data_IF_999583996398
#
_entry.id   IF_999583996398
#
_cell.length_a   1.000
_cell.length_b   1.000
_cell.length_c   1.000
_cell.angle_alpha   90.00
_cell.angle_beta   90.00
_cell.angle_gamma   90.00
#
_symmetry.space_group_name_H-M   'P 1'
#
loop_
_entity.id
_entity.type
_entity.pdbx_description
1 polymer ?
#
# COMPACT_ATOMS: atom_id res chain seq x y z
N UNK A 1 16.20 -8.40 -9.62
CA UNK A 1 15.60 -8.00 -8.84
C UNK A 1 14.16 -7.75 -8.89
N UNK A 2 13.90 -7.03 -10.57
CA UNK A 2 12.06 -6.69 -10.60
C UNK A 2 11.18 -7.94 -10.62
N UNK A 3 11.71 -9.40 -10.61
CA UNK A 3 10.48 -9.83 -10.70
C UNK A 3 10.26 -10.33 -9.64
N UNK A 4 10.99 -10.92 -8.69
CA UNK A 4 10.82 -10.77 -7.50
C UNK A 4 9.82 -9.88 -6.63
N UNK A 5 10.36 -8.52 -6.89
CA UNK A 5 9.82 -7.20 -6.57
C UNK A 5 8.11 -7.50 -6.79
N UNK A 6 7.74 -7.81 -8.32
CA UNK A 6 6.59 -8.33 -8.82
C UNK A 6 5.19 -9.16 -8.52
N UNK A 7 6.90 -10.18 -8.09
CA UNK A 7 6.17 -11.48 -7.61
C UNK A 7 5.40 -10.64 -5.65
N UNK A 8 6.27 -9.93 -5.38
CA UNK A 8 5.79 -9.52 -3.98
C UNK A 8 4.48 -8.72 -3.68
N UNK A 9 4.39 -8.04 -4.70
CA UNK A 9 3.53 -7.35 -5.03
C UNK A 9 2.12 -8.01 -5.69
N UNK A 10 2.14 -8.97 -6.39
CA UNK A 10 0.98 -9.90 -6.45
C UNK A 10 0.78 -10.54 -5.09
N UNK A 11 1.82 -10.74 -4.35
CA UNK A 11 1.49 -12.10 -3.53
C UNK A 11 0.42 -11.10 -2.13
N UNK A 12 1.09 -9.78 -2.05
CA UNK A 12 0.26 -8.80 -1.03
C UNK A 12 -1.08 -8.26 -1.73
N UNK A 13 -1.35 -8.37 -3.12
CA UNK A 13 -2.93 -8.49 -3.71
C UNK A 13 -3.82 -9.61 -3.24
N UNK A 14 -2.95 -10.05 -3.60
CA UNK A 14 -3.82 -11.84 -3.82
C UNK A 14 -4.02 -11.81 -1.54
N UNK A 15 -3.22 -11.47 -1.29
CA UNK A 15 -3.32 -11.83 0.09
C UNK A 15 -4.50 -10.37 0.44
N UNK A 16 -4.60 -9.47 0.03
CA UNK A 16 -5.26 -8.38 0.28
C UNK A 16 -7.41 -9.09 -0.06
N UNK A 17 -7.30 -9.28 -1.41
CA UNK A 17 -8.31 -9.91 -2.06
C UNK A 17 -8.91 -11.16 -1.12
N UNK A 18 -7.69 -12.33 -0.68
CA UNK A 18 -8.45 -13.64 0.07
C UNK A 18 -9.27 -12.56 1.02
N UNK A 19 -8.28 -11.96 1.96
CA UNK A 19 -9.00 -11.04 3.21
C UNK A 19 -10.26 -10.45 3.18
N UNK A 20 -10.60 -9.92 1.73
CA UNK A 20 -11.76 -9.43 1.44
C UNK A 20 -13.14 -9.35 2.43
N UNK A 21 -13.34 -10.58 2.69
CA UNK A 21 -14.87 -10.94 3.27
C UNK A 21 -14.39 -11.33 4.39
N UNK A 22 -13.61 -11.39 5.30
CA UNK A 22 -12.84 -11.73 6.80
C UNK A 22 -13.63 -10.30 7.20
N UNK A 23 -14.43 -10.96 8.76
CA UNK A 23 -14.88 -9.92 9.52
C UNK A 23 -13.66 -9.08 10.32
N UNK A 24 -13.09 -7.91 10.72
CA UNK A 24 -13.18 -7.12 11.48
C UNK A 24 -12.13 -7.65 12.31
N UNK A 25 -11.00 -7.68 12.67
CA UNK A 25 -10.17 -8.81 13.06
C UNK A 25 -8.93 -8.18 13.96
N UNK A 26 -8.23 -8.71 14.80
CA UNK A 26 -6.58 -8.09 14.79
C UNK A 26 -5.46 -8.75 13.72
N UNK A 27 -5.81 -9.74 13.57
CA UNK A 27 -5.18 -10.65 12.20
C UNK A 27 -5.34 -9.46 10.86
N UNK A 28 -6.45 -9.66 10.48
CA UNK A 28 -6.88 -8.40 9.52
C UNK A 28 -6.62 -7.15 9.68
N UNK A 29 -6.33 -6.78 10.85
CA UNK A 29 -5.70 -5.22 10.87
C UNK A 29 -4.43 -4.88 11.08
N UNK A 30 -3.57 -6.13 11.20
CA UNK A 30 -2.50 -6.16 11.11
C UNK A 30 -1.66 -6.16 9.67
N UNK A 31 -2.51 -7.14 8.71
CA UNK A 31 -2.27 -7.21 7.51
C UNK A 31 -2.78 -5.74 6.39
N UNK A 32 -3.50 -5.12 6.89
CA UNK A 32 -3.77 -3.64 6.33
C UNK A 32 -2.92 -2.98 6.55
N UNK A 33 -2.65 -2.64 7.96
CA UNK A 33 -1.57 -2.20 8.11
C UNK A 33 -0.35 -2.58 7.85
N UNK A 34 0.48 -3.58 7.88
CA UNK A 34 1.89 -4.00 7.05
C UNK A 34 1.65 -3.69 5.49
N UNK A 35 0.15 -3.82 4.80
CA UNK A 35 0.48 -3.55 3.34
C UNK A 35 0.21 -1.72 2.85
N UNK A 36 -0.29 -1.03 3.80
CA UNK A 36 -0.34 0.50 4.51
C UNK A 36 1.04 0.99 4.53
N UNK A 37 1.64 0.20 5.24
CA UNK A 37 3.23 0.84 5.45
C UNK A 37 4.15 1.00 4.78
N UNK A 38 3.95 -0.31 3.90
CA UNK A 38 4.86 -1.47 2.87
C UNK A 38 4.88 -0.16 1.87
N UNK A 39 3.43 0.33 1.16
CA UNK A 39 2.94 1.67 0.14
C UNK A 39 3.49 2.52 0.03
N UNK A 40 3.09 3.71 1.46
CA UNK A 40 3.85 4.54 1.99
C UNK A 40 4.98 4.77 2.24
N UNK A 41 5.62 4.11 2.55
CA UNK A 41 7.31 4.07 2.78
C UNK A 41 8.12 3.81 0.81
N UNK A 42 7.57 3.09 0.68
CA UNK A 42 7.30 2.92 -1.37
C UNK A 42 6.92 4.23 -1.61
N UNK A 43 5.84 4.68 -1.15
CA UNK A 43 5.83 6.08 -2.05
C UNK A 43 6.69 7.56 -1.82
N UNK A 44 7.18 7.45 -0.14
CA UNK A 44 7.83 8.65 -0.38
C UNK A 44 9.88 8.32 -0.58
N UNK A 45 9.56 6.95 -0.98
CA UNK A 45 11.04 6.74 -1.37
C UNK A 45 11.00 7.24 -2.93
N UNK A 46 10.01 7.22 -3.47
CA UNK A 46 10.05 7.04 -4.88
C UNK A 46 10.29 8.44 -5.08
N UNK A 47 8.98 9.08 -4.03
CA UNK A 47 9.11 10.62 -4.42
C UNK A 47 10.40 11.13 -3.84
N UNK A 48 11.57 10.93 -2.73
CA UNK A 48 12.68 11.46 -3.04
C UNK A 48 13.86 11.22 -4.05
N UNK A 49 13.40 9.65 -4.40
CA UNK A 49 14.34 9.57 -6.12
C UNK A 49 13.63 10.22 -7.08
N UNK A 50 12.44 10.86 -6.92
CA UNK A 50 11.91 11.59 -8.07
C UNK A 50 12.40 12.93 -8.24
N UNK A 51 12.39 13.77 -7.43
CA UNK A 51 12.95 15.11 -6.60
C UNK A 51 14.10 15.30 -7.01
N UNK A 52 14.82 13.67 -6.55
CA UNK A 52 16.38 14.25 -7.04
C UNK A 52 17.26 14.60 -8.34
N UNK A 53 16.05 14.79 -9.29
CA UNK A 53 16.40 15.23 -10.45
C UNK A 53 16.82 13.21 -11.41
N UNK A 54 16.32 12.31 -10.82
CA UNK A 54 16.35 10.86 -11.28
C UNK A 54 15.09 10.42 -11.83
N UNK A 55 13.84 11.17 -11.86
CA UNK A 55 13.08 10.93 -12.27
C UNK A 55 12.10 10.78 -13.56
N UNK A 56 12.06 9.36 -13.89
CA UNK A 56 11.74 9.42 -15.57
C UNK A 56 10.25 8.90 -15.60
N UNK A 57 9.21 8.78 -16.62
CA UNK A 57 8.21 8.24 -16.85
C UNK A 57 7.89 6.88 -15.54
N UNK A 58 8.71 5.88 -15.61
CA UNK A 58 8.79 4.74 -14.47
C UNK A 58 8.65 5.44 -13.19
N UNK A 59 9.31 6.54 -12.90
CA UNK A 59 9.00 6.69 -11.49
C UNK A 59 7.82 7.34 -10.75
N UNK A 60 7.51 7.89 -12.01
CA UNK A 60 5.98 8.96 -11.79
C UNK A 60 4.72 7.57 -12.03
N UNK A 61 5.03 7.00 -12.65
CA UNK A 61 4.27 5.45 -13.01
C UNK A 61 4.07 4.93 -11.71
N UNK A 62 5.37 4.30 -11.26
CA UNK A 62 5.85 3.91 -9.49
C UNK A 62 4.95 4.40 -8.69
N UNK A 63 5.07 5.73 -8.68
CA UNK A 63 4.36 6.44 -7.74
C UNK A 63 3.05 6.53 -7.85
N UNK A 64 2.25 6.21 -9.01
CA UNK A 64 0.92 6.57 -9.45
C UNK A 64 0.04 5.60 -9.22
N UNK A 65 1.06 4.02 -9.16
CA UNK A 65 0.70 2.45 -7.98
C UNK A 65 0.88 2.79 -7.00
N UNK A 66 1.71 3.23 -6.30
CA UNK A 66 2.08 3.23 -4.40
C UNK A 66 1.05 4.27 -4.05
N UNK A 67 1.08 5.48 -5.07
CA UNK A 67 0.27 6.15 -3.42
C UNK A 67 -1.49 5.98 -3.39
N UNK A 68 -1.86 5.87 -4.40
CA UNK A 68 -3.60 5.30 -4.15
C UNK A 68 -3.80 4.04 -3.73
N UNK A 69 -3.29 3.20 -3.08
CA UNK A 69 -2.91 1.73 -2.66
C UNK A 69 -2.44 2.38 -1.39
N UNK A 70 -1.62 3.47 -0.83
CA UNK A 70 -1.25 4.03 0.24
C UNK A 70 -2.37 4.38 0.98
N UNK A 71 -2.95 5.37 0.00
CA UNK A 71 -4.42 6.11 0.17
C UNK A 71 -5.71 5.25 0.77
N UNK A 72 -6.04 4.40 0.13
CA UNK A 72 -6.81 2.91 -0.25
C UNK A 72 -6.86 2.88 1.29
N UNK A 73 -5.44 2.32 1.82
CA UNK A 73 -5.22 0.93 2.72
C UNK A 73 -5.48 2.40 4.12
N UNK A 74 -4.85 2.94 4.28
CA UNK A 74 -4.86 4.13 5.42
C UNK A 74 -5.64 4.51 5.57
N UNK A 75 -6.91 4.55 4.59
CA UNK A 75 -8.07 5.63 4.56
C UNK A 75 -9.23 4.26 5.62
N UNK A 76 -8.80 3.14 5.04
CA UNK A 76 -9.42 1.69 5.55
C UNK A 76 -8.98 1.40 6.67
N UNK A 77 -8.16 1.50 7.42
CA UNK A 77 -7.44 1.30 8.60
C UNK A 77 -7.51 2.67 9.46
N UNK A 78 -7.43 3.93 9.10
CA UNK A 78 -7.55 5.04 10.16
C UNK A 78 -8.96 5.97 10.00
N UNK A 79 -9.79 6.19 8.83
CA UNK A 79 -11.34 6.47 8.52
C UNK A 79 -12.10 5.78 9.11
N UNK A 80 -12.12 4.37 8.44
CA UNK A 80 -12.98 3.56 8.88
C UNK A 80 -13.33 2.63 10.27
N UNK A 81 -12.21 3.15 11.32
CA UNK A 81 -11.86 2.93 12.32
C UNK A 81 -12.47 4.02 13.55
N UNK A 82 -12.42 4.79 12.99
CA UNK A 82 -12.94 6.30 13.21
C UNK A 82 -14.81 6.54 13.21
N UNK A 83 -15.29 6.14 12.14
CA UNK A 83 -16.75 5.41 11.74
C UNK A 83 -17.41 4.80 12.92
N UNK A 84 -16.36 3.53 13.35
CA UNK A 84 -16.65 2.54 14.03
C UNK A 84 -16.79 2.82 15.35
N UNK A 85 -15.85 3.61 15.69
CA UNK A 85 -15.73 4.44 17.20
C UNK A 85 -16.88 5.04 17.99
N UNK A 86 -18.36 4.52 18.63
CA UNK A 86 -19.25 5.15 19.09
C UNK A 86 -18.58 6.46 20.17
#
# INVERSE_FOLDING_TARGET
MNRMFGAALLGMAAMAWLARDVPESKPLRAIVLAIFTYFTLGSISILVFGLQGIANVMVWFSLGFHLPIAIAFGYYFFARREMASP
#
